data_IF_771999127828
#
_entry.id   IF_771999127828
#
_cell.length_a   1.000
_cell.length_b   1.000
_cell.length_c   1.000
_cell.angle_alpha   90.00
_cell.angle_beta   90.00
_cell.angle_gamma   90.00
#
_symmetry.space_group_name_H-M   'P 1'
#
loop_
_entity.id
_entity.type
_entity.pdbx_description
1 polymer ?
#
# COMPACT_ATOMS: atom_id res chain seq x y z
N UNK A 1 7.89 14.45 -8.49
CA UNK A 1 6.43 14.23 -7.50
C UNK A 1 5.85 15.70 -7.76
N UNK A 2 6.55 16.70 -7.04
CA UNK A 2 5.81 18.39 -6.43
C UNK A 2 5.38 18.73 -7.87
N UNK A 3 6.42 18.48 -9.13
CA UNK A 3 5.47 19.49 -10.03
C UNK A 3 4.19 18.57 -10.65
N UNK A 4 4.14 17.17 -10.64
CA UNK A 4 3.19 17.08 -10.91
C UNK A 4 1.95 17.55 -9.97
N UNK A 5 1.77 17.46 -8.39
CA UNK A 5 0.76 17.24 -7.43
C UNK A 5 0.41 19.10 -8.22
N UNK A 6 1.52 19.93 -8.59
CA UNK A 6 1.35 21.20 -8.48
C UNK A 6 0.65 21.36 -9.47
N UNK A 7 1.11 20.82 -10.80
CA UNK A 7 -0.25 20.68 -11.95
C UNK A 7 -1.80 20.16 -11.61
N UNK A 8 -1.93 19.29 -11.06
CA UNK A 8 -3.06 18.39 -10.45
C UNK A 8 -3.85 19.52 -9.55
N UNK A 9 -3.40 19.90 -8.88
CA UNK A 9 -3.87 20.93 -7.89
C UNK A 9 -4.20 22.15 -8.34
N UNK A 10 -3.31 22.87 -9.36
CA UNK A 10 -3.57 24.11 -9.81
C UNK A 10 -4.67 24.49 -10.49
N UNK A 11 -5.83 24.10 -10.61
CA UNK A 11 -7.41 24.11 -10.62
C UNK A 11 -8.65 24.08 -9.60
N UNK A 12 -8.24 23.22 -8.28
CA UNK A 12 -8.75 23.00 -7.46
C UNK A 12 -8.94 24.13 -6.48
N UNK A 13 -10.42 24.40 -6.34
CA UNK A 13 -10.91 25.83 -5.56
C UNK A 13 -10.53 25.89 -4.01
N UNK A 14 -9.47 25.74 -3.77
CA UNK A 14 -8.75 25.72 -2.82
C UNK A 14 -6.94 26.29 -2.40
N UNK A 15 -6.53 27.06 -1.91
CA UNK A 15 -5.20 27.72 -1.67
C UNK A 15 -4.44 25.87 -1.17
N UNK A 16 -3.30 26.11 -1.88
CA UNK A 16 -2.35 24.88 -1.85
C UNK A 16 -0.81 24.96 -1.83
N UNK A 17 -0.37 24.76 -0.63
CA UNK A 17 1.18 25.32 -0.41
C UNK A 17 2.31 23.51 -1.06
N UNK A 18 3.16 23.24 -1.30
CA UNK A 18 4.25 22.68 -1.32
C UNK A 18 5.34 22.31 -0.90
N UNK A 19 5.55 21.90 0.01
CA UNK A 19 7.04 21.92 1.05
C UNK A 19 7.91 20.74 0.32
N UNK A 20 9.03 20.76 -0.14
CA UNK A 20 10.25 19.63 0.28
C UNK A 20 10.56 19.66 1.12
N UNK A 21 10.72 18.71 1.81
CA UNK A 21 11.31 18.28 3.02
C UNK A 21 11.47 16.97 3.54
N UNK A 22 12.56 16.81 4.17
CA UNK A 22 12.65 15.71 5.18
C UNK A 22 11.09 15.61 6.29
N UNK A 23 10.64 14.83 5.78
CA UNK A 23 8.99 14.58 6.59
C UNK A 23 9.33 14.26 8.60
N UNK A 24 10.75 13.47 8.74
CA UNK A 24 10.96 13.37 9.78
C UNK A 24 11.65 14.19 10.35
N UNK A 25 12.44 15.62 9.87
CA UNK A 25 13.10 16.60 10.28
C UNK A 25 12.76 17.58 10.19
N UNK A 26 11.52 18.33 9.56
CA UNK A 26 11.34 19.23 9.39
C UNK A 26 10.11 20.07 10.36
N UNK A 27 10.34 21.17 10.88
CA UNK A 27 9.58 21.79 11.97
C UNK A 27 8.66 22.73 11.27
N UNK A 28 7.31 22.84 10.82
CA UNK A 28 6.41 23.14 10.53
C UNK A 28 6.30 24.76 11.38
N UNK A 29 5.95 25.70 10.58
CA UNK A 29 5.96 26.88 11.26
C UNK A 29 4.17 27.06 12.24
N UNK A 30 3.42 26.22 11.31
CA UNK A 30 1.94 26.59 11.50
C UNK A 30 1.70 24.83 12.00
N UNK A 31 0.56 24.91 13.03
CA UNK A 31 -0.18 23.53 13.27
C UNK A 31 -1.30 23.74 12.05
N UNK A 32 -2.18 22.17 12.18
CA UNK A 32 -3.11 22.71 11.53
C UNK A 32 -4.14 21.65 11.98
N UNK A 33 -5.40 21.28 11.59
CA UNK A 33 -6.54 20.70 11.99
C UNK A 33 -6.57 19.07 11.46
N UNK A 34 -5.87 19.00 10.69
CA UNK A 34 -5.98 17.07 10.28
C UNK A 34 -4.48 16.84 9.82
N UNK A 35 -4.05 16.32 10.03
CA UNK A 35 -2.90 15.07 9.22
C UNK A 35 -3.03 13.93 8.50
N UNK A 36 -3.11 13.37 7.36
CA UNK A 36 -3.13 12.48 6.54
C UNK A 36 -2.25 12.08 5.60
N UNK A 37 -1.84 10.66 6.09
CA UNK A 37 -0.66 10.21 5.43
C UNK A 37 -1.68 8.88 4.23
N UNK A 38 -0.81 8.31 3.24
CA UNK A 38 -1.64 7.69 2.78
C UNK A 38 -0.53 6.62 1.93
N UNK A 39 -0.44 5.67 2.11
CA UNK A 39 0.49 4.51 1.43
C UNK A 39 1.70 4.96 1.31
N UNK A 40 2.59 5.39 2.35
CA UNK A 40 3.17 6.24 2.82
C UNK A 40 4.80 5.45 3.67
N UNK A 41 3.98 5.21 5.17
CA UNK A 41 4.47 4.85 6.31
C UNK A 41 5.31 3.27 5.50
N UNK A 42 4.60 3.01 4.70
CA UNK A 42 5.42 1.17 4.00
C UNK A 42 6.51 1.65 3.48
N UNK A 43 6.75 3.04 3.23
CA UNK A 43 8.23 2.76 2.50
C UNK A 43 9.24 3.32 3.58
N UNK A 44 8.92 3.76 5.27
CA UNK A 44 9.45 4.31 6.11
C UNK A 44 10.59 3.24 7.06
N UNK A 45 11.60 3.07 7.41
CA UNK A 45 12.37 2.31 8.32
C UNK A 45 11.44 2.85 9.65
N UNK A 46 11.39 4.07 10.16
CA UNK A 46 10.91 4.27 10.97
C UNK A 46 9.46 5.23 11.03
N UNK A 47 8.70 4.52 10.91
CA UNK A 47 7.13 4.77 10.64
C UNK A 47 6.91 5.69 12.15
N UNK A 48 6.98 5.24 12.93
CA UNK A 48 6.64 5.66 14.07
C UNK A 48 7.53 7.59 14.53
N UNK A 49 8.67 7.98 13.92
CA UNK A 49 9.16 8.66 14.14
C UNK A 49 8.27 10.02 12.92
N UNK A 50 8.02 9.29 11.73
CA UNK A 50 7.00 9.95 11.34
C UNK A 50 5.31 9.99 11.63
N UNK A 51 4.95 9.26 12.44
CA UNK A 51 3.86 9.38 12.70
C UNK A 51 3.38 10.69 14.32
N UNK A 52 4.56 10.74 14.91
CA UNK A 52 5.31 11.64 15.85
C UNK A 52 5.93 12.71 15.44
N UNK A 53 5.54 12.87 14.08
CA UNK A 53 6.25 14.78 13.69
C UNK A 53 4.30 14.96 13.08
N UNK A 54 3.50 14.09 12.68
CA UNK A 54 2.52 14.19 12.01
C UNK A 54 1.44 15.03 13.48
N UNK A 55 1.70 14.04 14.22
CA UNK A 55 1.13 14.34 15.75
C UNK A 55 1.48 15.88 16.16
N UNK A 56 2.65 15.83 16.63
CA UNK A 56 3.00 17.56 16.72
C UNK A 56 2.67 18.17 15.55
N UNK A 57 2.17 18.20 14.56
CA UNK A 57 1.79 19.13 13.31
C UNK A 57 0.36 19.30 13.55
N UNK A 58 -0.58 18.90 14.60
CA UNK A 58 -1.45 18.97 14.50
C UNK A 58 -1.96 19.73 15.85
N UNK A 59 -2.99 20.70 16.02
CA UNK A 59 -3.88 21.28 16.84
C UNK A 59 -4.51 20.57 17.80
N UNK A 60 -4.36 20.85 19.22
CA UNK A 60 -5.59 20.40 19.81
C UNK A 60 -6.93 20.32 19.60
N UNK A 61 -7.53 19.10 19.61
CA UNK A 61 -8.66 18.25 18.82
C UNK A 61 -8.71 18.31 17.90
N UNK A 62 -7.37 18.43 17.00
CA UNK A 62 -7.48 18.17 15.27
C UNK A 62 -7.10 16.68 15.48
N UNK A 63 -7.20 16.36 14.36
CA UNK A 63 -7.12 14.55 13.66
C UNK A 63 -6.12 14.35 13.15
N UNK A 64 -5.77 13.02 13.33
CA UNK A 64 -4.98 12.51 12.82
C UNK A 64 -5.64 11.16 11.62
N UNK A 65 -4.77 11.05 10.04
CA UNK A 65 -5.94 9.98 9.28
C UNK A 65 -5.06 9.65 8.73
N UNK A 66 -4.77 7.84 8.78
CA UNK A 66 -3.34 6.93 7.90
C UNK A 66 -3.52 5.77 7.10
N UNK A 67 -3.90 5.94 5.87
CA UNK A 67 -4.31 5.24 4.76
C UNK A 67 -3.18 4.52 4.78
N UNK A 68 -3.39 3.70 5.43
CA UNK A 68 -1.98 2.01 4.73
C UNK A 68 -2.20 0.62 4.77
N UNK A 69 -1.74 0.21 3.88
CA UNK A 69 -1.81 -1.07 3.07
C UNK A 69 -1.75 -2.16 4.30
N UNK A 70 -1.90 -3.37 3.70
CA UNK A 70 -2.27 -4.68 4.37
C UNK A 70 -2.14 -5.86 3.18
N UNK A 71 -0.56 -5.92 2.66
CA UNK A 71 -0.35 -6.43 1.57
C UNK A 71 -0.86 -7.63 1.61
N UNK A 72 -0.71 -8.40 2.84
CA UNK A 72 -1.30 -9.75 2.82
C UNK A 72 -2.74 -10.13 2.51
N UNK A 73 -3.43 -9.24 3.68
CA UNK A 73 -4.64 -9.21 3.37
C UNK A 73 -4.87 -9.04 1.90
N UNK A 74 -4.73 -7.74 1.27
CA UNK A 74 -5.11 -7.57 0.05
C UNK A 74 -4.55 -8.98 -1.23
N UNK A 75 -3.42 -9.40 -0.96
CA UNK A 75 -2.88 -10.59 -1.84
C UNK A 75 -3.94 -11.46 -2.05
N UNK A 76 -4.70 -11.81 -0.65
CA UNK A 76 -5.80 -12.99 -0.40
C UNK A 76 -7.31 -12.73 -1.05
N UNK A 77 -7.22 -11.31 -1.63
CA UNK A 77 -8.65 -10.75 -2.13
C UNK A 77 -8.75 -10.61 -3.50
N UNK A 78 -7.65 -11.97 -4.18
CA UNK A 78 -7.60 -12.44 -5.42
C UNK A 78 -8.66 -13.42 -5.98
N UNK A 79 -10.02 -12.99 -7.27
CA UNK A 79 -9.93 -13.93 -7.75
C UNK A 79 -10.17 -13.69 -9.29
N UNK A 80 -9.72 -14.67 -9.79
CA UNK A 80 -9.15 -14.72 -11.21
C UNK A 80 -9.86 -16.12 -11.83
N UNK A 81 -10.84 -15.35 -12.64
CA UNK A 81 -12.02 -16.53 -13.80
C UNK A 81 -10.92 -17.85 -14.22
N UNK A 82 -11.17 -19.02 -13.99
CA UNK A 82 -10.65 -20.07 -14.47
C UNK A 82 -9.21 -20.42 -13.52
N UNK A 83 -9.02 -20.48 -12.72
CA UNK A 83 -8.05 -20.51 -11.62
C UNK A 83 -7.71 -20.07 -10.32
N UNK A 84 -7.07 -21.13 -9.73
CA UNK A 84 -7.19 -21.18 -8.23
C UNK A 84 -6.61 -20.21 -7.95
N UNK A 85 -6.63 -19.40 -7.21
CA UNK A 85 -5.45 -18.25 -5.96
C UNK A 85 -3.88 -18.72 -6.03
N UNK A 86 -4.08 -20.15 -5.29
CA UNK A 86 -2.44 -20.55 -4.97
C UNK A 86 -1.58 -21.01 -6.62
N UNK A 87 -2.86 -20.84 -7.76
CA UNK A 87 -1.53 -21.08 -8.86
C UNK A 87 -1.17 -19.53 -9.76
N UNK A 88 -1.80 -18.48 -8.48
CA UNK A 88 -1.20 -17.24 -9.35
C UNK A 88 -0.63 -16.32 -8.21
N UNK A 89 -0.99 -16.41 -6.81
CA UNK A 89 -0.85 -15.59 -6.06
C UNK A 89 -0.48 -16.78 -4.42
N UNK A 90 0.77 -17.67 -4.53
CA UNK A 90 1.22 -18.24 -3.45
C UNK A 90 1.28 -17.48 -2.42
N UNK A 91 0.69 -17.45 -1.31
CA UNK A 91 0.29 -16.35 0.07
C UNK A 91 1.60 -16.68 1.03
N UNK A 92 1.62 -18.21 1.28
CA UNK A 92 2.82 -18.63 2.13
C UNK A 92 4.15 -18.08 1.83
N UNK A 93 4.65 -17.99 0.97
CA UNK A 93 6.08 -17.47 0.25
C UNK A 93 5.97 -16.22 0.64
N UNK A 94 5.02 -14.97 -0.35
CA UNK A 94 4.40 -13.95 -0.21
C UNK A 94 4.70 -13.31 1.58
N UNK A 95 4.02 -13.82 2.65
CA UNK A 95 3.71 -13.69 4.07
C UNK A 95 5.18 -13.48 4.43
N UNK A 96 6.72 -14.72 4.19
CA UNK A 96 7.64 -14.67 4.56
C UNK A 96 8.58 -13.67 4.00
N UNK A 97 8.08 -13.40 2.21
CA UNK A 97 9.42 -12.26 1.80
C UNK A 97 8.60 -11.05 2.52
N UNK A 98 7.64 -10.47 2.91
CA UNK A 98 7.06 -9.61 3.08
C UNK A 98 7.50 -9.09 4.88
N UNK A 99 7.46 -10.41 5.49
CA UNK A 99 8.26 -10.09 7.02
C UNK A 99 9.63 -9.78 6.99
N UNK A 100 10.56 -10.84 6.20
CA UNK A 100 11.63 -10.33 5.93
C UNK A 100 11.98 -9.10 5.57
N UNK A 101 11.24 -8.58 4.79
CA UNK A 101 11.67 -6.99 4.45
C UNK A 101 11.43 -6.10 5.26
N UNK A 102 10.26 -6.29 6.53
CA UNK A 102 10.30 -5.33 7.58
C UNK A 102 11.27 -5.78 8.24
N UNK A 103 11.64 -7.22 8.55
CA UNK A 103 13.15 -7.33 9.79
C UNK A 103 14.12 -6.82 9.07
N UNK A 104 14.62 -6.58 8.22
CA UNK A 104 15.68 -6.20 7.41
C UNK A 104 16.03 -4.52 6.95
N UNK A 105 14.79 -4.18 6.28
CA UNK A 105 14.64 -2.92 5.80
C UNK A 105 13.93 -1.91 6.91
N UNK A 106 12.92 -2.35 8.00
CA UNK A 106 12.06 -2.05 8.42
C UNK A 106 11.18 -1.30 7.56
N UNK A 107 10.92 -0.96 6.46
CA UNK A 107 9.61 -1.31 5.41
C UNK A 107 8.81 -2.53 5.08
N UNK A 108 7.47 -1.81 5.62
CA UNK A 108 6.49 -2.86 6.29
C UNK A 108 5.46 -2.70 5.44
N UNK A 109 4.62 -3.49 4.25
CA UNK A 109 3.88 -3.54 3.36
C UNK A 109 2.75 -3.67 4.22
N UNK A 110 3.07 -4.23 5.19
CA UNK A 110 1.77 -4.79 6.03
C UNK A 110 1.84 -3.64 7.53
N UNK A 111 2.08 -2.08 7.16
CA UNK A 111 2.17 -1.47 8.46
C UNK A 111 0.50 -1.31 8.66
N UNK A 112 -0.15 -0.98 8.14
CA UNK A 112 -1.76 -0.63 8.26
C UNK A 112 -2.28 -1.22 9.63
N UNK A 113 -1.92 -2.78 9.73
CA UNK A 113 -2.10 -3.44 11.20
C UNK A 113 -1.66 -2.56 12.47
N UNK A 114 -0.47 -2.23 12.07
CA UNK A 114 0.57 -1.55 13.53
C UNK A 114 0.03 -0.27 13.75
N UNK A 115 -0.14 0.88 12.73
CA UNK A 115 -0.64 2.01 12.86
C UNK A 115 -1.43 2.30 14.38
N UNK A 116 -2.62 1.71 14.54
CA UNK A 116 -3.29 1.50 15.70
C UNK A 116 -2.48 1.73 16.93
N UNK A 117 -1.34 0.91 17.40
CA UNK A 117 -0.88 0.53 18.47
C UNK A 117 0.47 1.65 18.88
N UNK A 118 0.69 1.79 17.07
CA UNK A 118 2.23 3.03 17.28
C UNK A 118 0.99 4.57 17.70
N UNK A 119 -0.19 5.04 17.12
CA UNK A 119 -0.80 5.97 17.42
C UNK A 119 -1.07 6.54 18.65
N UNK A 120 -1.66 4.76 19.62
CA UNK A 120 -2.10 4.76 20.81
C UNK A 120 -0.49 5.14 22.12
N UNK A 121 0.48 4.62 21.44
CA UNK A 121 1.88 4.81 22.39
C UNK A 121 2.23 6.63 22.16
N UNK A 122 1.49 7.08 20.96
CA UNK A 122 2.08 8.63 20.79
C UNK A 122 0.92 9.09 21.40
N UNK A 123 -0.30 8.89 22.16
CA UNK A 123 -0.99 9.39 23.41
C UNK A 123 -1.71 10.10 22.48
N UNK A 124 -2.47 9.47 21.09
CA UNK A 124 -3.82 10.27 20.17
C UNK A 124 -4.65 9.41 21.00
N UNK A 125 -6.14 10.02 21.13
CA UNK A 125 -7.18 9.30 21.54
C UNK A 125 -8.41 9.31 20.54
N UNK A 126 -9.38 8.27 21.05
CA UNK A 126 -10.76 8.02 20.27
C UNK A 126 -9.73 7.51 19.15
N UNK A 127 -8.87 6.48 19.05
CA UNK A 127 -8.49 5.68 17.84
C UNK A 127 -9.88 5.10 17.29
N UNK A 128 -9.85 5.11 16.15
CA UNK A 128 -10.89 4.11 15.30
C UNK A 128 -10.31 3.34 14.17
N UNK A 129 -10.69 2.51 13.57
CA UNK A 129 -9.97 1.55 12.47
C UNK A 129 -11.37 1.41 11.64
N UNK A 130 -10.65 0.97 10.24
CA UNK A 130 -11.56 0.72 9.40
C UNK A 130 -11.20 -0.14 8.22
N UNK A 131 -11.84 -0.63 7.46
CA UNK A 131 -11.06 -1.34 5.83
C UNK A 131 -11.61 -0.46 4.63
N UNK A 132 -11.10 -0.23 4.24
CA UNK A 132 -11.35 0.23 2.78
C UNK A 132 -12.48 -1.14 1.82
N UNK A 133 -13.28 -1.04 1.44
CA UNK A 133 -14.39 -1.60 0.63
C UNK A 133 -14.29 -1.42 -0.88
N UNK A 134 -13.20 -0.69 -1.43
CA UNK A 134 -12.92 -0.67 -2.72
C UNK A 134 -12.80 -1.70 -3.71
N UNK A 135 -13.57 -2.69 -3.91
CA UNK A 135 -13.90 -3.99 -5.30
C UNK A 135 -13.47 -3.45 -6.35
N UNK A 136 -12.08 -3.63 -7.21
CA UNK A 136 -12.00 -3.27 -8.75
C UNK A 136 -12.22 -4.78 -9.03
N UNK A 137 -13.50 -4.94 -10.32
CA UNK A 137 -14.11 -6.09 -10.65
C UNK A 137 -13.74 -5.50 -12.18
N UNK A 138 -12.72 -5.89 -13.17
CA UNK A 138 -12.75 -6.05 -14.44
C UNK A 138 -13.49 -7.06 -14.80
N UNK A 139 -13.95 -7.18 -15.98
CA UNK A 139 -14.23 -8.00 -16.76
C UNK A 139 -15.12 -8.18 -18.08
N UNK A 140 -15.05 -9.19 -19.27
CA UNK A 140 -15.29 -8.76 -20.44
C UNK A 140 -16.76 -7.50 -20.94
N UNK A 141 -17.60 -7.96 -20.19
CA UNK A 141 -18.70 -6.83 -20.52
C UNK A 141 -18.55 -5.28 -19.92
N UNK A 142 -17.61 -4.23 -19.61
CA UNK A 142 -17.09 -3.41 -18.90
C UNK A 142 -17.42 -2.61 -20.60
N UNK A 143 -17.90 -1.13 -20.07
CA UNK A 143 -17.82 -0.11 -21.01
C UNK A 143 -16.34 0.26 -21.92
N UNK A 144 -15.44 -0.25 -22.83
CA UNK A 144 -14.56 -0.05 -23.27
C UNK A 144 -13.58 1.09 -22.26
N UNK A 145 -14.06 1.91 -22.48
CA UNK A 145 -13.26 3.34 -22.13
C UNK A 145 -12.54 2.95 -20.67
N UNK A 146 -13.51 2.48 -19.46
CA UNK A 146 -14.00 2.28 -18.20
C UNK A 146 -12.99 0.89 -17.72
N UNK A 147 -13.06 -0.35 -18.50
CA UNK A 147 -12.09 -1.42 -19.29
C UNK A 147 -10.68 -1.35 -18.96
N UNK A 148 -10.72 -0.17 -19.94
CA UNK A 148 -8.97 0.14 -20.36
C UNK A 148 -8.37 1.04 -19.16
N UNK A 149 -9.24 2.07 -18.54
CA UNK A 149 -8.70 2.66 -17.33
C UNK A 149 -8.43 2.00 -16.12
N UNK A 150 -9.28 1.24 -15.69
CA UNK A 150 -9.35 0.13 -15.06
C UNK A 150 -8.07 -0.98 -15.02
N UNK A 151 -8.15 -1.83 -16.27
CA UNK A 151 -6.72 -2.56 -16.58
C UNK A 151 -5.31 -1.90 -16.32
N UNK A 152 -5.73 -0.34 -16.82
CA UNK A 152 -4.35 0.10 -17.07
C UNK A 152 -3.90 0.49 -14.95
N UNK A 153 -4.82 1.39 -14.61
CA UNK A 153 -4.59 1.20 -13.38
C UNK A 153 -4.31 -0.06 -12.25
N UNK A 154 -4.53 -1.26 -12.53
CA UNK A 154 -4.51 -2.60 -11.76
C UNK A 154 -3.09 -2.65 -12.38
N UNK A 155 -2.06 -2.33 -13.79
CA UNK A 155 -1.25 -2.81 -14.18
C UNK A 155 -0.03 -1.71 -13.48
N UNK A 156 -0.55 -0.66 -13.46
CA UNK A 156 0.55 0.31 -12.55
C UNK A 156 0.46 -0.03 -11.21
N UNK A 157 -0.29 -0.38 -10.49
CA UNK A 157 -0.37 -1.22 -8.96
C UNK A 157 0.41 -2.84 -8.99
N UNK A 158 0.91 -3.20 -10.30
CA UNK A 158 2.03 -4.13 -10.73
C UNK A 158 0.70 -5.44 -10.19
N UNK A 159 -0.58 -5.34 -10.78
CA UNK A 159 -1.13 -6.96 -10.78
C UNK A 159 -1.11 -7.27 -12.07
N UNK A 160 -0.51 -8.69 -11.87
CA UNK A 160 0.11 -9.76 -13.26
C UNK A 160 0.88 -8.84 -14.03
N UNK A 161 2.31 -8.16 -13.51
CA UNK A 161 3.63 -7.88 -13.74
C UNK A 161 4.31 -8.95 -14.13
N UNK A 162 4.92 -8.94 -15.01
CA UNK A 162 5.75 -9.96 -15.40
C UNK A 162 7.45 -9.99 -14.58
N UNK A 163 7.54 -11.23 -13.68
CA UNK A 163 8.81 -11.21 -13.04
C UNK A 163 10.27 -10.56 -14.10
N UNK A 164 11.07 -10.58 -13.21
CA UNK A 164 12.45 -10.88 -13.22
C UNK A 164 12.86 -12.18 -14.18
N UNK A 165 13.99 -12.31 -14.78
CA UNK A 165 14.77 -13.29 -15.27
C UNK A 165 14.57 -14.60 -14.21
N UNK A 166 14.58 -15.49 -14.79
CA UNK A 166 14.27 -17.11 -13.86
C UNK A 166 15.53 -16.73 -12.66
N UNK A 167 16.27 -16.72 -13.49
CA UNK A 167 17.45 -16.93 -12.80
C UNK A 167 18.09 -16.04 -11.41
N UNK A 168 17.84 -14.42 -12.08
CA UNK A 168 17.74 -13.10 -10.88
C UNK A 168 16.46 -13.48 -9.76
N UNK A 169 15.52 -13.79 -10.05
CA UNK A 169 14.12 -13.64 -9.76
C UNK A 169 14.64 -15.16 -8.70
N UNK A 170 14.88 -16.16 -8.37
CA UNK A 170 14.97 -17.49 -8.05
C UNK A 170 16.34 -16.77 -6.90
N UNK A 171 17.50 -16.32 -7.37
CA UNK A 171 18.72 -15.89 -6.82
C UNK A 171 18.12 -14.76 -5.49
N UNK A 172 17.10 -13.94 -5.42
CA UNK A 172 17.05 -12.66 -5.08
C UNK A 172 16.08 -13.21 -3.88
N UNK A 173 15.19 -14.47 -4.31
CA UNK A 173 14.34 -15.09 -3.12
C UNK A 173 15.30 -15.98 -2.33
N UNK A 174 16.07 -16.68 -2.95
CA UNK A 174 17.12 -17.58 -2.17
C UNK A 174 17.84 -16.46 -1.19
N UNK A 175 18.43 -15.32 -1.56
CA UNK A 175 19.05 -14.41 -0.12
C UNK A 175 18.58 -14.09 0.69
N UNK A 176 17.05 -14.06 0.36
CA UNK A 176 15.86 -14.06 1.27
C UNK A 176 15.24 -15.02 2.03
N UNK A 177 16.04 -16.39 2.49
CA UNK A 177 15.67 -17.48 2.83
C UNK A 177 14.16 -18.07 2.41
N UNK A 178 14.46 -18.18 1.09
CA UNK A 178 13.34 -19.07 0.70
C UNK A 178 14.06 -19.42 -0.16
N UNK A 179 13.64 -21.26 -0.13
CA UNK A 179 13.92 -22.59 -1.09
C UNK A 179 14.03 -22.24 -2.09
N UNK A 180 14.79 -22.57 -2.97
CA UNK A 180 15.09 -22.85 -4.52
C UNK A 180 13.74 -23.32 -5.13
N UNK A 181 13.21 -24.58 -4.41
CA UNK A 181 11.66 -25.37 -4.97
C UNK A 181 10.61 -24.17 -4.92
N UNK A 182 10.57 -23.69 -3.78
CA UNK A 182 9.20 -22.55 -3.26
C UNK A 182 9.98 -21.05 -3.84
N UNK A 183 11.19 -20.75 -4.47
CA UNK A 183 11.65 -19.76 -5.34
C UNK A 183 10.69 -20.17 -6.80
N UNK A 184 11.30 -21.40 -7.48
CA UNK A 184 10.75 -21.72 -8.77
C UNK A 184 9.34 -22.22 -8.62
N UNK A 185 8.59 -22.06 -7.78
CA UNK A 185 7.16 -22.11 -7.67
C UNK A 185 6.77 -20.85 -7.60
N UNK A 186 7.31 -20.00 -7.43
CA UNK A 186 6.66 -18.29 -6.77
C UNK A 186 6.80 -17.87 -8.08
N UNK A 187 8.34 -18.27 -9.09
CA UNK A 187 8.42 -17.22 -10.76
C UNK A 187 7.24 -17.82 -11.12
N UNK A 188 7.01 -19.45 -11.46
CA UNK A 188 5.81 -20.13 -12.16
C UNK A 188 4.47 -19.92 -11.54
N UNK A 189 3.97 -19.44 -10.41
CA UNK A 189 2.91 -18.85 -10.27
C UNK A 189 2.64 -17.05 -10.75
N UNK A 190 3.90 -16.26 -10.64
CA UNK A 190 4.19 -14.92 -10.92
C UNK A 190 4.07 -15.05 -12.62
N UNK A 191 4.87 -16.05 -13.00
CA UNK A 191 4.59 -15.95 -14.91
C UNK A 191 3.36 -16.15 -15.06
N UNK A 192 2.48 -17.54 -14.66
CA UNK A 192 1.30 -17.66 -15.30
C UNK A 192 0.15 -16.20 -15.15
N UNK A 193 0.42 -15.26 -13.91
CA UNK A 193 -0.75 -14.45 -13.77
C UNK A 193 -0.04 -14.03 -14.94
N UNK A 194 0.89 -13.29 -15.61
CA UNK A 194 1.21 -11.85 -16.18
C UNK A 194 1.22 -12.31 -17.57
N UNK A 195 1.02 -13.97 -17.72
CA UNK A 195 0.79 -14.70 -19.20
C UNK A 195 -0.92 -14.43 -18.99
N UNK A 196 -1.69 -14.91 -18.19
CA UNK A 196 -3.37 -14.88 -18.41
C UNK A 196 -4.12 -13.94 -18.45
N UNK A 197 -3.52 -12.90 -17.13
CA UNK A 197 -4.30 -11.52 -17.30
C UNK A 197 -3.96 -10.48 -18.38
N UNK A 198 -5.16 -10.65 -18.82
CA UNK A 198 -5.14 -9.32 -19.98
C UNK A 198 -6.27 -8.66 -19.36
N UNK A 199 -6.54 -7.87 -20.73
CA UNK A 199 -7.69 -6.77 -20.89
C UNK A 199 -8.98 -7.53 -20.52
N UNK A 200 -9.45 -8.42 -20.75
CA UNK A 200 -10.21 -9.87 -21.24
C UNK A 200 -10.62 -10.77 -20.39
N UNK A 201 -9.82 -10.29 -19.41
CA UNK A 201 -10.01 -11.25 -17.90
C UNK A 201 -11.24 -10.93 -17.11
N UNK A 202 -11.72 -11.56 -16.54
CA UNK A 202 -12.35 -11.40 -15.70
C UNK A 202 -11.80 -11.55 -14.00
N UNK A 203 -11.47 -10.08 -13.60
CA UNK A 203 -10.79 -10.56 -12.44
C UNK A 203 -11.52 -9.63 -10.65
N UNK A 204 -11.70 -10.30 -10.27
CA UNK A 204 -11.70 -9.39 -8.86
C UNK A 204 -10.63 -9.02 -7.99
N UNK A 205 -10.30 -8.27 -7.37
CA UNK A 205 -9.30 -7.36 -6.53
C UNK A 205 -9.63 -6.73 -5.70
N UNK A 206 -9.63 -6.82 -4.21
CA UNK A 206 -9.81 -5.99 -3.21
C UNK A 206 -8.52 -5.34 -2.98
N UNK A 207 -8.04 -4.21 -2.72
CA UNK A 207 -7.13 -3.66 -2.03
C UNK A 207 -7.37 -3.45 -0.64
N UNK A 208 -6.64 -4.67 0.16
CA UNK A 208 -6.84 -3.89 1.55
C UNK A 208 -6.54 -2.86 2.84
N UNK A 209 -6.65 -1.21 2.44
CA UNK A 209 -6.50 -0.45 2.87
C UNK A 209 -6.82 -0.50 4.38
N UNK A 210 -5.89 -0.01 5.57
CA UNK A 210 -6.50 -0.02 6.36
C UNK A 210 -6.96 1.48 7.08
N UNK A 211 -7.30 2.26 7.32
CA UNK A 211 -7.97 3.28 7.47
C UNK A 211 -7.81 3.12 8.96
N UNK A 212 -7.11 4.36 9.59
CA UNK A 212 -6.68 4.08 11.02
C UNK A 212 -6.76 6.15 11.30
N UNK A 213 -7.72 6.53 12.55
CA UNK A 213 -7.88 7.94 12.86
C UNK A 213 -8.00 8.06 14.29
N UNK A 214 -7.62 9.13 14.39
CA UNK A 214 -7.99 9.46 15.85
C UNK A 214 -7.95 11.15 15.79
N UNK A 215 -8.10 11.48 17.56
CA UNK A 215 -7.67 12.78 17.88
C UNK A 215 -6.55 13.27 19.29
N UNK A 216 -6.31 14.26 18.75
CA UNK A 216 -5.22 14.92 19.50
C UNK A 216 -5.87 15.72 20.75
N UNK A 217 -5.36 15.52 21.76
CA UNK A 217 -6.00 16.06 22.55
C UNK A 217 -4.77 16.57 23.37
N UNK A 218 -4.36 17.50 23.34
CA UNK A 218 -2.90 18.28 24.47
C UNK A 218 -3.47 17.87 26.07
N UNK A 219 -2.37 16.86 27.27
CA UNK A 219 -2.59 17.28 28.51
C UNK A 219 -2.20 17.91 28.82
#
# INVERSE_FOLDING_TARGET
LIDKAKEYFHNLPFETEFILADTTEIELERKYDIAVCHAFLLHMSQPKRMLQAMVNSIVNGGKIICFEPHWISGMSSYELEGYNQSQVVPLGILQRLFEDSANKSGENGNIGVKVPQYLLELGVENIECRVSDKVNFLHPDMNQQDKQKLFNSLKEDGVGGEPASKEQFIESLYKRGVTVNEAQEQFVAEMLFSQVFNIDSSLIYAPSMKITFGEINAK
#
